data_IF_311294326336
#
_entry.id   IF_311294326336
#
_cell.length_a   1.000
_cell.length_b   1.000
_cell.length_c   1.000
_cell.angle_alpha   90.00
_cell.angle_beta   90.00
_cell.angle_gamma   90.00
#
_symmetry.space_group_name_H-M   'P 1'
#
loop_
_entity.id
_entity.type
_entity.pdbx_description
1 polymer ?
#
# COMPACT_ATOMS: atom_id res chain seq x y z
N UNK A 1 -2.47 11.40 3.22
CA UNK A 1 -3.48 11.61 2.33
C UNK A 1 -3.56 9.99 2.50
N UNK A 2 -5.39 9.69 2.77
CA UNK A 2 -5.30 8.00 1.97
C UNK A 2 -4.96 7.85 0.63
N UNK A 3 -4.32 6.53 0.42
CA UNK A 3 -3.94 6.63 -1.12
C UNK A 3 -5.07 5.65 -1.92
N UNK A 4 -5.96 5.20 -0.90
CA UNK A 4 -7.31 5.13 -1.64
C UNK A 4 -8.23 5.71 -1.48
N UNK A 5 -9.44 6.14 -2.59
CA UNK A 5 -10.47 6.86 -2.23
C UNK A 5 -11.83 6.34 -2.83
N UNK A 6 -12.52 6.69 -2.58
CA UNK A 6 -13.96 6.05 -2.98
C UNK A 6 -14.33 6.94 -4.64
N UNK A 7 -13.67 7.90 -5.14
CA UNK A 7 -13.68 8.33 -6.44
C UNK A 7 -12.87 7.27 -7.33
N UNK A 8 -11.68 6.85 -6.98
CA UNK A 8 -10.78 5.68 -7.37
C UNK A 8 -11.78 4.62 -7.98
N UNK A 9 -12.38 4.29 -6.35
CA UNK A 9 -13.71 2.96 -6.89
C UNK A 9 -14.36 2.89 -7.51
N UNK A 10 -15.07 3.90 -7.63
CA UNK A 10 -16.11 4.10 -8.45
C UNK A 10 -15.24 4.38 -9.90
N UNK A 11 -14.18 4.72 -10.20
CA UNK A 11 -13.65 4.90 -11.41
C UNK A 11 -13.71 3.35 -11.91
N UNK A 12 -13.16 2.42 -11.01
CA UNK A 12 -13.32 0.71 -11.36
C UNK A 12 -14.47 0.09 -11.16
N UNK A 13 -15.72 1.01 -11.02
CA UNK A 13 -16.72 0.16 -11.33
C UNK A 13 -17.46 -0.32 -9.86
N UNK A 14 -16.29 0.52 -9.08
CA UNK A 14 -17.24 -0.02 -7.14
C UNK A 14 -17.66 1.14 -6.47
N UNK A 15 -19.08 0.09 -6.60
CA UNK A 15 -19.67 1.37 -5.45
C UNK A 15 -19.95 1.03 -4.17
N UNK A 16 -18.67 1.35 -2.75
CA UNK A 16 -18.89 0.62 -1.80
C UNK A 16 -20.05 1.66 -0.96
N UNK A 17 -20.71 1.35 0.53
CA UNK A 17 -21.11 2.00 1.63
C UNK A 17 -19.96 2.77 2.03
N UNK A 18 -20.27 3.51 3.18
CA UNK A 18 -19.12 4.07 4.24
C UNK A 18 -18.30 3.73 4.51
N UNK A 19 -18.99 2.62 5.53
CA UNK A 19 -18.73 1.45 6.36
C UNK A 19 -18.20 0.50 5.31
N UNK A 20 -18.42 -0.04 3.79
CA UNK A 20 -17.58 -1.15 3.57
C UNK A 20 -16.05 -0.06 2.94
N UNK A 21 -16.62 1.05 2.76
CA UNK A 21 -14.91 2.28 2.20
C UNK A 21 -14.31 2.10 3.34
N UNK A 22 -14.64 2.48 4.48
CA UNK A 22 -13.65 2.58 5.63
C UNK A 22 -12.65 0.95 6.05
N UNK A 23 -13.57 -0.03 5.92
CA UNK A 23 -12.84 -1.68 5.85
C UNK A 23 -11.77 -1.50 5.13
N UNK A 24 -12.61 -1.36 3.28
CA UNK A 24 -11.49 -1.79 2.66
C UNK A 24 -10.33 -0.91 2.80
N UNK A 25 -10.46 0.28 2.78
CA UNK A 25 -9.33 1.69 3.27
C UNK A 25 -8.14 1.56 3.96
N UNK A 26 -8.92 0.35 5.15
CA UNK A 26 -8.25 0.21 6.60
C UNK A 26 -6.97 -1.14 6.14
N UNK A 27 -7.98 -1.61 5.35
CA UNK A 27 -7.14 -3.25 5.27
C UNK A 27 -6.07 -2.83 3.69
N UNK A 28 -6.47 -1.70 2.74
CA UNK A 28 -5.85 -1.76 1.86
C UNK A 28 -4.39 -1.22 2.34
N UNK A 29 -4.12 0.06 3.13
CA UNK A 29 -3.26 0.27 4.03
C UNK A 29 -2.36 -0.17 5.02
N UNK A 30 -2.87 -1.41 5.43
CA UNK A 30 -2.21 -2.32 6.01
C UNK A 30 -1.72 -3.27 4.76
N UNK A 31 -2.30 -3.81 4.28
CA UNK A 31 -1.25 -4.58 3.12
C UNK A 31 -0.12 -4.00 1.99
N UNK A 32 -0.84 -2.55 1.85
CA UNK A 32 0.33 -1.74 1.21
C UNK A 32 1.54 -1.48 1.92
N UNK A 33 1.15 -0.99 3.37
CA UNK A 33 2.39 -0.96 4.18
C UNK A 33 3.20 -2.32 4.08
N UNK A 34 2.71 -3.47 4.13
CA UNK A 34 3.51 -4.54 4.58
C UNK A 34 4.06 -4.98 3.48
N UNK A 35 3.42 -4.56 1.92
CA UNK A 35 4.23 -5.08 0.65
C UNK A 35 4.83 -4.19 0.37
N UNK A 36 4.99 -2.82 0.80
CA UNK A 36 5.88 -1.86 0.46
C UNK A 36 7.26 -2.28 1.51
N UNK A 37 7.17 -2.59 2.57
CA UNK A 37 7.83 -2.81 3.33
C UNK A 37 8.76 -4.33 2.95
N UNK A 38 8.28 -5.25 2.39
CA UNK A 38 9.07 -6.37 1.54
C UNK A 38 9.27 -5.84 0.58
N UNK A 39 9.48 -5.29 -0.27
CA UNK A 39 9.79 -4.66 -1.54
C UNK A 39 11.18 -3.83 -0.99
N UNK A 40 11.21 -2.92 -0.26
CA UNK A 40 12.25 -2.21 0.53
C UNK A 40 13.59 -2.84 1.17
N UNK A 41 12.48 -3.94 1.63
CA UNK A 41 13.81 -5.01 2.84
C UNK A 41 14.64 -5.95 1.52
N UNK A 42 14.18 -5.95 0.27
CA UNK A 42 14.93 -6.26 -1.05
C UNK A 42 16.18 -5.76 -1.34
N UNK A 43 15.99 -4.24 -1.36
CA UNK A 43 16.49 -3.37 -2.20
C UNK A 43 17.56 -2.66 -1.03
N UNK A 44 17.43 -3.15 0.50
CA UNK A 44 18.14 -2.36 1.16
C UNK A 44 19.67 -3.17 1.44
N UNK A 45 20.55 -2.05 1.53
CA UNK A 45 22.19 -2.94 1.55
C UNK A 45 22.13 -3.58 3.10
N UNK A 46 22.97 -4.05 3.43
CA UNK A 46 23.31 -4.83 4.80
C UNK A 46 23.56 -3.70 6.34
N UNK A 47 23.93 -2.49 5.55
CA UNK A 47 24.23 -1.10 6.04
C UNK A 47 23.15 -0.57 6.46
N UNK A 48 22.25 -0.28 5.45
CA UNK A 48 20.93 0.44 5.77
C UNK A 48 19.95 -0.58 6.34
N UNK A 49 19.81 -1.85 6.48
CA UNK A 49 18.77 -2.68 7.09
C UNK A 49 19.59 -2.84 8.37
N UNK A 50 20.54 -2.57 8.80
CA UNK A 50 21.40 -2.47 10.06
C UNK A 50 20.82 -1.12 10.70
N UNK A 51 20.83 0.01 9.91
CA UNK A 51 20.54 1.21 10.38
C UNK A 51 18.94 1.22 10.66
N UNK A 52 18.67 0.78 9.65
CA UNK A 52 16.37 1.08 10.37
C UNK A 52 15.90 -0.01 11.20
N UNK A 53 16.53 -1.28 11.43
CA UNK A 53 16.86 -2.07 12.50
C UNK A 53 17.12 -1.11 13.94
N UNK A 54 17.99 -0.16 13.80
CA UNK A 54 18.41 0.85 14.79
C UNK A 54 17.48 1.85 15.08
N UNK A 55 16.68 1.95 14.10
CA UNK A 55 14.97 2.82 14.57
C UNK A 55 14.02 2.16 15.14
N UNK A 56 14.03 1.44 15.70
CA UNK A 56 12.95 0.62 16.51
C UNK A 56 12.19 1.35 17.62
N UNK A 57 12.71 2.82 18.21
CA UNK A 57 11.93 3.78 19.13
C UNK A 57 11.75 5.03 18.35
N UNK A 58 11.94 4.72 16.74
CA UNK A 58 11.65 5.84 15.91
C UNK A 58 10.18 6.30 15.74
N UNK A 59 9.03 7.34 15.37
CA UNK A 59 8.18 7.28 15.25
C UNK A 59 7.73 6.75 13.34
N UNK A 60 6.72 6.43 12.97
CA UNK A 60 6.28 6.11 11.33
C UNK A 60 6.83 7.23 10.82
N UNK A 61 6.41 8.60 11.08
CA UNK A 61 7.14 9.77 10.32
C UNK A 61 8.61 9.98 10.14
N UNK A 62 9.37 9.48 10.92
CA UNK A 62 10.74 9.16 11.21
C UNK A 62 11.33 8.26 10.04
N UNK A 63 10.70 7.05 10.53
CA UNK A 63 10.94 5.91 9.63
C UNK A 63 10.44 5.83 7.69
N UNK A 64 9.21 6.70 8.06
CA UNK A 64 8.67 7.61 6.31
C UNK A 64 9.98 8.34 5.95
N UNK A 65 10.54 9.69 6.23
CA UNK A 65 11.40 10.24 5.92
C UNK A 65 12.56 9.46 5.75
N UNK A 66 13.01 8.74 6.70
CA UNK A 66 14.51 7.86 6.46
C UNK A 66 14.35 7.29 4.92
N UNK A 67 13.41 6.36 4.99
CA UNK A 67 12.68 5.48 3.11
C UNK A 67 13.05 6.40 2.76
N UNK A 68 12.73 7.51 2.20
CA UNK A 68 12.75 9.06 1.27
C UNK A 68 13.51 8.88 1.12
N UNK A 69 14.41 9.08 2.31
CA UNK A 69 16.09 9.66 1.54
C UNK A 69 17.04 8.56 1.71
N UNK A 70 16.54 7.76 2.15
CA UNK A 70 17.82 6.11 1.63
C UNK A 70 17.14 5.55 0.63
N UNK A 71 16.68 4.96 0.16
CA UNK A 71 15.60 4.23 -0.46
C UNK A 71 14.90 5.21 -1.69
N UNK A 72 16.21 5.14 -3.20
CA UNK A 72 16.23 6.46 -4.44
C UNK A 72 14.13 5.60 -4.82
N UNK A 73 14.15 4.69 -5.13
CA UNK A 73 13.07 4.38 -5.66
C UNK A 73 11.81 4.10 -4.72
N UNK A 74 11.37 4.69 -3.41
CA UNK A 74 10.48 4.10 -2.61
C UNK A 74 9.52 4.97 -3.09
N UNK A 75 9.37 6.15 -3.95
CA UNK A 75 8.41 6.73 -4.26
C UNK A 75 7.65 5.84 -5.61
N UNK A 76 8.41 4.91 -6.03
CA UNK A 76 8.20 4.21 -7.24
C UNK A 76 7.52 2.82 -6.90
N UNK A 77 8.34 2.52 -5.86
CA UNK A 77 7.73 1.34 -5.11
C UNK A 77 6.32 1.29 -4.84
N UNK A 78 5.83 2.33 -3.88
CA UNK A 78 5.05 2.76 -3.45
C UNK A 78 4.05 2.76 -4.62
N UNK A 79 4.21 3.78 -5.84
CA UNK A 79 3.16 3.81 -6.76
C UNK A 79 2.88 2.10 -7.33
N UNK A 80 3.75 1.42 -7.75
CA UNK A 80 3.96 0.09 -8.17
C UNK A 80 2.66 -0.58 -7.41
N UNK A 81 2.96 -0.86 -6.05
CA UNK A 81 2.21 -1.48 -4.96
C UNK A 81 0.81 -0.59 -5.01
N UNK A 82 0.47 0.21 -5.12
CA UNK A 82 -1.13 0.90 -5.10
C UNK A 82 -1.60 0.35 -6.48
N UNK A 83 -0.89 0.34 -7.58
CA UNK A 83 -1.64 0.20 -9.13
C UNK A 83 -1.44 -1.22 -8.92
N UNK A 84 -0.77 -2.35 -8.39
CA UNK A 84 -0.90 -3.30 -8.21
C UNK A 84 -2.42 -4.30 -7.22
N UNK A 85 -2.36 -3.71 -6.16
CA UNK A 85 -3.56 -3.60 -5.03
C UNK A 85 -5.02 -3.51 -5.70
N UNK A 86 -4.93 -1.72 -6.60
CA UNK A 86 -6.12 -1.73 -7.19
C UNK A 86 -6.45 -2.38 -8.38
N UNK A 87 -5.62 -2.78 -9.09
CA UNK A 87 -5.47 -4.16 -9.54
C UNK A 87 -6.52 -4.93 -9.30
N UNK A 88 -5.67 -5.47 -8.26
CA UNK A 88 -6.76 -7.04 -7.54
C UNK A 88 -7.96 -6.82 -6.80
N UNK A 89 -8.04 -5.41 -6.51
CA UNK A 89 -9.18 -4.96 -5.74
C UNK A 89 -10.50 -4.95 -7.42
N UNK A 90 -9.88 -4.77 -8.03
CA UNK A 90 -10.85 -4.19 -9.72
C UNK A 90 -10.93 -5.89 -10.52
N UNK A 91 -9.95 -7.15 -10.15
CA UNK A 91 -10.27 -8.67 -10.44
C UNK A 91 -11.24 -8.97 -9.46
N UNK A 92 -10.83 -8.73 -8.01
CA UNK A 92 -11.81 -9.27 -7.44
C UNK A 92 -12.99 -9.15 -7.31
N UNK A 93 -13.75 -7.72 -7.62
CA UNK A 93 -14.65 -7.41 -7.85
C UNK A 93 -15.47 -7.41 -9.07
N UNK A 94 -14.59 -7.92 -10.13
CA UNK A 94 -15.12 -8.76 -10.98
C UNK A 94 -15.28 -9.94 -11.12
N UNK A 95 -15.15 -11.15 -10.15
CA UNK A 95 -15.35 -11.93 -9.37
C UNK A 95 -16.18 -12.59 -8.70
N UNK A 96 -16.60 -11.24 -8.01
CA UNK A 96 -17.78 -11.19 -6.85
C UNK A 96 -19.08 -11.05 -7.59
N UNK A 97 -19.11 -9.86 -8.84
CA UNK A 97 -20.14 -9.70 -9.54
C UNK A 97 -20.40 -10.94 -10.59
N UNK A 98 -19.04 -11.41 -11.01
CA UNK A 98 -19.56 -12.74 -12.46
C UNK A 98 -20.28 -14.08 -11.61
N UNK A 99 -20.06 -14.20 -10.33
CA UNK A 99 -20.80 -15.26 -9.59
C UNK A 99 -22.30 -15.62 -9.47
N UNK A 100 -22.98 -14.05 -10.31
CA UNK A 100 -24.60 -14.65 -10.00
C UNK A 100 -25.01 -15.22 -11.56
N UNK A 101 -24.84 -15.75 -12.24
CA UNK A 101 -25.49 -16.62 -13.26
C UNK A 101 -25.40 -17.97 -13.12
#
# INVERSE_FOLDING_TARGET
>A
MPVLSKTVLTNLGINLSDEAFASLSEHFEETLDTRVFDEIAYELSPEQAHELASMRDAGDSEIVQWLQTNVPDFADIVSDEVDILLGEIAENSENIAGNNN
#
